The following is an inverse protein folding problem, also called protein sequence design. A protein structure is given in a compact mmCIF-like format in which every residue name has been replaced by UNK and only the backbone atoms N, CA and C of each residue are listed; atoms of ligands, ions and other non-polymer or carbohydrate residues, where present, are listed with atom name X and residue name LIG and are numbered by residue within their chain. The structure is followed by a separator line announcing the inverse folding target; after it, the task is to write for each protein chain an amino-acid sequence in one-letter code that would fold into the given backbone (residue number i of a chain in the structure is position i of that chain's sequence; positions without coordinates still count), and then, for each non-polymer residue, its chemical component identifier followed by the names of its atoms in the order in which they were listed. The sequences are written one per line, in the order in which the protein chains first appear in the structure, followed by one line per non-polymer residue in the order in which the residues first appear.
data_IF_943839694608
#
_entry.id   IF_943839694608
#
_cell.length_a   1.000
_cell.length_b   1.000
_cell.length_c   1.000
_cell.angle_alpha   90.00
_cell.angle_beta   90.00
_cell.angle_gamma   90.00
#
_symmetry.space_group_name_H-M   'P 1'
#
loop_
_entity.id
_entity.type
_entity.pdbx_description
1 polymer ?
#
# COMPACT_ATOMS: atom_id res chain seq x y z
N UNK A 1 -42.03 44.03 -77.96
CA UNK A 1 -41.68 44.11 -79.03
C UNK A 1 -39.90 45.26 -78.43
N UNK A 2 -38.98 44.92 -78.72
CA UNK A 2 -37.59 45.88 -78.38
C UNK A 2 -37.44 46.33 -76.87
N UNK A 3 -36.36 46.21 -76.28
CA UNK A 3 -34.91 45.76 -76.49
C UNK A 3 -34.51 46.96 -75.80
N UNK A 4 -33.21 46.49 -75.03
CA UNK A 4 -31.74 47.14 -74.61
C UNK A 4 -31.40 46.44 -73.70
N UNK A 5 -30.26 45.68 -73.53
CA UNK A 5 -29.44 44.90 -72.87
C UNK A 5 -28.31 46.71 -72.43
N UNK A 6 -27.79 46.61 -71.30
CA UNK A 6 -26.02 46.96 -70.70
C UNK A 6 -25.57 46.29 -70.26
N UNK A 7 -24.47 45.52 -71.28
CA UNK A 7 -23.05 44.98 -70.56
C UNK A 7 -23.05 45.95 -69.65
N UNK A 8 -22.23 45.76 -68.05
CA UNK A 8 -21.46 46.19 -67.59
C UNK A 8 -20.60 44.66 -66.60
N UNK A 9 -19.33 45.12 -67.26
CA UNK A 9 -18.16 43.97 -67.01
C UNK A 9 -18.05 44.13 -65.06
N UNK A 10 -17.78 43.14 -64.79
CA UNK A 10 -17.44 42.66 -63.74
C UNK A 10 -16.03 43.03 -63.29
N UNK A 11 -16.17 43.23 -61.30
CA UNK A 11 -14.64 42.66 -60.77
C UNK A 11 -15.28 42.26 -59.98
N UNK A 12 -15.08 40.52 -59.50
CA UNK A 12 -14.92 39.72 -58.50
C UNK A 12 -13.88 39.97 -57.64
N UNK A 13 -14.54 40.22 -56.57
CA UNK A 13 -13.16 40.61 -55.41
C UNK A 13 -13.39 39.24 -54.53
N UNK A 14 -12.49 38.06 -54.59
CA UNK A 14 -12.82 36.97 -53.70
C UNK A 14 -12.10 37.16 -52.33
N UNK A 15 -12.74 37.49 -51.79
CA UNK A 15 -12.04 37.75 -49.75
C UNK A 15 -11.64 36.21 -49.63
N UNK A 16 -10.69 35.53 -49.88
CA UNK A 16 -9.98 34.27 -48.88
C UNK A 16 -11.04 34.62 -47.59
N UNK A 17 -11.99 33.62 -47.27
CA UNK A 17 -12.01 33.71 -45.57
C UNK A 17 -11.07 32.61 -45.17
N UNK A 18 -9.96 32.92 -44.69
CA UNK A 18 -9.37 31.81 -44.16
C UNK A 18 -9.79 31.25 -42.65
N UNK A 19 -9.76 30.06 -42.43
CA UNK A 19 -10.73 29.88 -41.24
C UNK A 19 -9.83 30.24 -39.73
N UNK A 20 -10.81 30.95 -39.24
CA UNK A 20 -10.90 31.72 -37.92
C UNK A 20 -10.08 30.74 -37.20
N UNK A 21 -8.85 30.80 -36.34
CA UNK A 21 -8.39 30.06 -35.07
C UNK A 21 -9.79 30.39 -33.87
N UNK A 22 -10.25 29.80 -33.66
CA UNK A 22 -11.24 29.98 -32.56
C UNK A 22 -10.43 29.92 -31.29
N UNK A 23 -9.81 30.71 -30.70
CA UNK A 23 -9.28 31.21 -29.08
C UNK A 23 -9.63 29.98 -28.30
N UNK A 24 -8.38 29.16 -28.18
CA UNK A 24 -8.44 28.41 -27.17
C UNK A 24 -9.30 29.28 -25.48
N UNK A 25 -10.06 28.35 -25.43
CA UNK A 25 -10.54 29.45 -24.25
C UNK A 25 -9.56 28.13 -23.18
N UNK A 26 -8.59 29.08 -22.50
CA UNK A 26 -7.92 28.50 -21.58
C UNK A 26 -8.99 28.12 -20.39
N UNK A 27 -8.58 26.91 -19.79
CA UNK A 27 -9.94 26.58 -18.37
C UNK A 27 -9.79 27.53 -17.19
N UNK A 28 -10.33 27.93 -16.47
CA UNK A 28 -9.88 29.07 -15.68
C UNK A 28 -9.26 28.85 -14.43
N UNK A 29 -8.03 29.53 -13.86
CA UNK A 29 -7.50 28.64 -13.03
C UNK A 29 -7.83 27.76 -11.65
N UNK A 30 -7.40 26.54 -11.44
CA UNK A 30 -8.33 25.79 -10.16
C UNK A 30 -7.89 26.70 -9.16
N UNK A 31 -9.03 26.82 -8.64
CA UNK A 31 -9.07 27.38 -6.72
C UNK A 31 -8.72 26.54 -6.35
N UNK A 32 -7.62 26.99 -5.83
CA UNK A 32 -6.74 26.08 -5.05
C UNK A 32 -7.07 26.66 -3.26
N UNK A 33 -7.90 26.85 -2.37
CA UNK A 33 -8.42 27.49 -1.38
C UNK A 33 -9.13 26.48 -0.58
N UNK A 34 -8.34 24.78 -0.21
CA UNK A 34 -9.31 24.17 0.87
C UNK A 34 -9.06 24.64 2.39
N UNK A 35 -10.02 23.94 2.71
CA UNK A 35 -10.75 24.66 4.44
C UNK A 35 -9.55 24.87 5.22
N UNK A 36 -9.59 25.56 5.97
CA UNK A 36 -8.75 25.89 6.98
C UNK A 36 -8.43 24.75 7.92
N UNK A 37 -7.90 24.33 8.39
CA UNK A 37 -7.48 23.27 9.89
C UNK A 37 -7.42 23.82 10.80
N UNK A 38 -7.47 23.33 11.96
CA UNK A 38 -6.84 23.54 13.58
C UNK A 38 -5.24 23.57 13.76
N UNK A 39 -4.39 24.39 14.69
CA UNK A 39 -3.33 24.18 14.94
C UNK A 39 -3.19 23.21 16.45
N UNK A 40 -4.27 22.70 16.84
CA UNK A 40 -4.55 21.64 17.79
C UNK A 40 -4.72 20.66 17.13
N UNK A 41 -4.64 19.18 18.00
CA UNK A 41 -4.06 17.64 17.23
C UNK A 41 -3.86 17.13 18.61
N UNK A 42 -4.91 15.92 18.85
CA UNK A 42 -4.80 14.97 19.78
C UNK A 42 -4.20 13.82 19.43
N UNK A 43 -3.96 12.74 20.29
CA UNK A 43 -3.52 11.16 19.35
C UNK A 43 -5.34 11.06 19.26
N UNK A 44 -5.79 10.42 17.99
CA UNK A 44 -7.17 10.03 17.90
C UNK A 44 -7.10 8.50 18.36
N UNK A 45 -8.41 8.33 18.33
CA UNK A 45 -8.64 6.90 19.01
C UNK A 45 -7.86 5.94 18.03
N UNK A 46 -8.48 5.93 16.81
CA UNK A 46 -7.19 5.35 15.70
C UNK A 46 -6.13 4.47 16.17
N UNK A 47 -5.31 5.69 16.46
CA UNK A 47 -4.25 5.50 16.64
C UNK A 47 -3.94 4.61 18.05
N UNK A 48 -4.56 4.87 19.29
CA UNK A 48 -5.03 4.22 20.27
C UNK A 48 -5.50 2.63 19.98
N UNK A 49 -6.34 2.33 19.16
CA UNK A 49 -6.97 1.34 18.84
C UNK A 49 -5.89 0.56 18.53
N UNK A 50 -5.37 1.00 17.46
CA UNK A 50 -4.06 0.08 16.49
C UNK A 50 -2.87 0.13 17.04
N UNK A 51 -2.58 0.77 18.53
CA UNK A 51 -1.43 0.79 19.40
C UNK A 51 -0.21 0.97 18.16
N UNK A 52 0.01 1.19 16.89
CA UNK A 52 0.74 0.70 15.74
C UNK A 52 2.73 1.19 16.72
N UNK A 53 2.32 2.23 17.30
CA UNK A 53 3.52 2.61 18.03
C UNK A 53 4.36 1.37 18.96
N UNK A 54 3.79 0.70 19.63
CA UNK A 54 4.14 -0.62 20.31
C UNK A 54 5.29 -1.06 18.68
N UNK A 55 5.02 -1.53 17.71
CA UNK A 55 5.37 -2.34 16.71
C UNK A 55 6.84 -1.19 16.52
N UNK A 56 6.85 0.30 16.20
CA UNK A 56 8.00 0.60 16.36
C UNK A 56 9.59 0.16 16.22
N UNK A 57 10.17 -0.51 17.60
CA UNK A 57 11.04 -1.04 18.07
C UNK A 57 11.27 -2.13 17.17
N UNK A 58 10.55 -2.44 16.58
CA UNK A 58 10.93 -3.77 15.54
C UNK A 58 11.19 -3.20 13.96
N UNK A 59 10.21 -2.60 13.79
CA UNK A 59 9.98 -1.59 12.20
C UNK A 59 9.13 0.08 12.25
N UNK A 60 9.62 0.76 11.97
CA UNK A 60 8.91 1.77 11.51
C UNK A 60 8.31 2.03 9.69
N UNK A 61 8.76 1.13 9.15
CA UNK A 61 8.50 1.06 7.24
C UNK A 61 9.40 1.67 6.54
N UNK A 62 10.61 1.71 6.81
CA UNK A 62 11.88 1.96 6.43
C UNK A 62 12.37 1.23 5.20
N UNK A 63 12.85 1.82 3.83
CA UNK A 63 13.24 0.83 2.87
C UNK A 63 11.88 0.63 2.13
N UNK A 64 10.42 1.15 2.68
CA UNK A 64 9.50 0.79 1.89
C UNK A 64 8.95 2.29 0.91
N UNK A 65 8.32 1.81 -0.20
CA UNK A 65 7.93 3.19 -0.78
C UNK A 65 6.39 3.08 -0.77
N UNK A 66 5.91 3.89 -0.41
CA UNK A 66 3.95 3.50 -0.20
C UNK A 66 3.90 5.01 -1.30
N UNK A 67 3.10 4.74 -2.04
CA UNK A 67 2.28 5.63 -3.51
C UNK A 67 1.25 5.73 -2.82
N UNK A 68 0.36 7.27 -2.56
CA UNK A 68 -0.85 7.52 -2.57
C UNK A 68 -1.61 8.13 -3.82
N UNK A 69 -2.88 7.73 -4.54
CA UNK A 69 -3.34 8.09 -5.26
C UNK A 69 -4.25 8.80 -5.13
N UNK A 70 -4.18 10.06 -4.97
CA UNK A 70 -5.63 10.92 -4.70
C UNK A 70 -5.53 12.83 -4.74
N UNK A 71 -5.88 13.77 -4.01
CA UNK A 71 -6.28 14.83 -4.67
C UNK A 71 -4.54 15.58 -4.30
N UNK A 72 -3.40 14.77 -4.71
CA UNK A 72 -2.41 15.66 -3.69
C UNK A 72 -1.72 15.78 -2.62
N UNK A 73 -0.27 16.37 -2.19
CA UNK A 73 -0.24 16.68 -0.76
C UNK A 73 0.56 17.65 -0.58
N UNK A 74 0.17 18.46 0.80
CA UNK A 74 1.19 19.66 0.92
C UNK A 74 2.42 19.75 1.21
N UNK A 75 3.20 19.09 0.48
CA UNK A 75 4.78 18.63 0.71
C UNK A 75 5.01 19.52 1.69
N UNK A 76 4.64 20.64 1.92
CA UNK A 76 5.52 21.65 2.94
C UNK A 76 4.77 21.44 4.64
N UNK A 77 3.87 20.61 4.70
CA UNK A 77 3.38 20.35 6.21
C UNK A 77 4.17 20.01 6.98
N UNK A 78 4.62 20.40 7.73
CA UNK A 78 5.76 19.43 8.66
C UNK A 78 5.72 18.54 9.13
N UNK A 79 4.55 17.62 9.42
CA UNK A 79 4.77 15.84 9.53
C UNK A 79 4.82 15.72 8.30
N UNK A 80 4.47 15.75 7.35
CA UNK A 80 4.31 14.52 6.07
C UNK A 80 6.16 15.29 5.04
N UNK A 81 6.60 13.90 4.44
CA UNK A 81 7.48 14.01 3.69
C UNK A 81 7.24 13.17 2.29
N UNK A 82 7.04 14.22 1.16
CA UNK A 82 7.55 13.37 -0.20
C UNK A 82 8.61 13.69 -0.49
N UNK A 83 8.88 12.18 -1.34
CA UNK A 83 10.09 11.94 -1.95
C UNK A 83 9.67 12.31 -3.11
N UNK A 84 8.61 12.30 -4.08
CA UNK A 84 8.13 12.38 -5.27
C UNK A 84 6.68 13.11 -5.47
N UNK A 85 6.41 13.51 -6.05
CA UNK A 85 4.63 14.42 -6.33
C UNK A 85 4.55 14.36 -8.17
N UNK A 86 3.74 13.42 -8.21
CA UNK A 86 3.11 13.17 -9.53
C UNK A 86 1.56 14.23 -10.24
N UNK A 87 1.78 15.11 -10.92
CA UNK A 87 0.29 15.66 -11.17
C UNK A 87 0.08 14.93 -12.59
N UNK A 88 -1.08 14.25 -12.56
CA UNK A 88 -1.85 13.77 -13.54
C UNK A 88 -2.99 14.82 -13.99
N UNK A 89 -3.22 15.23 -13.26
CA UNK A 89 -4.40 16.54 -14.03
C UNK A 89 -4.15 17.65 -14.10
N UNK A 90 -2.76 18.02 -14.30
CA UNK A 90 -1.98 18.92 -14.94
C UNK A 90 -2.53 20.59 -14.35
N UNK A 91 -3.07 20.60 -13.20
CA UNK A 91 -3.55 21.60 -12.42
C UNK A 91 -2.25 21.78 -10.94
N UNK A 92 -0.97 21.34 -11.05
CA UNK A 92 -0.34 21.51 -9.87
C UNK A 92 -0.44 20.55 -8.95
N UNK A 93 0.85 19.88 -8.02
CA UNK A 93 1.15 18.64 -7.33
C UNK A 93 0.25 19.26 -5.66
N UNK A 94 -0.26 20.80 -5.99
CA UNK A 94 -0.37 20.77 -4.72
C UNK A 94 -2.24 20.43 -3.92
N UNK A 95 -2.21 20.39 -3.25
CA UNK A 95 -3.47 19.35 -2.28
C UNK A 95 -4.68 21.07 -2.56
N UNK A 96 -5.29 20.81 -3.33
CA UNK A 96 -6.40 21.87 -3.11
C UNK A 96 -7.79 21.36 -1.96
N UNK A 97 -7.89 20.44 -1.74
CA UNK A 97 -9.43 19.50 -1.52
C UNK A 97 -8.41 19.22 0.09
N UNK A 98 -7.44 18.91 0.60
CA UNK A 98 -7.14 18.57 1.78
C UNK A 98 -6.82 17.10 1.86
N UNK A 99 -8.21 16.15 1.57
CA UNK A 99 -7.95 14.82 1.70
C UNK A 99 -6.88 13.93 1.43
N UNK A 100 -6.09 14.28 0.73
CA UNK A 100 -4.64 13.80 0.26
C UNK A 100 -3.82 13.77 1.21
N UNK A 101 -3.68 15.16 1.43
CA UNK A 101 -2.37 15.65 2.95
C UNK A 101 -3.23 14.78 4.49
N UNK A 102 -4.30 14.28 4.63
CA UNK A 102 -5.20 13.87 5.54
C UNK A 102 -4.50 12.07 5.21
N UNK A 103 -4.69 11.39 4.08
CA UNK A 103 -4.20 10.21 3.96
C UNK A 103 -2.71 10.10 4.10
N UNK A 104 -1.81 10.74 3.23
CA UNK A 104 -0.14 10.85 3.49
C UNK A 104 -0.16 11.13 5.15
N UNK A 105 -0.72 11.64 6.25
CA UNK A 105 -0.38 11.61 7.92
C UNK A 105 -1.11 10.44 7.96
N UNK A 106 -1.83 9.86 7.85
CA UNK A 106 -2.08 8.38 8.45
C UNK A 106 -1.33 7.22 8.33
N UNK A 107 -0.56 7.76 7.02
CA UNK A 107 0.16 6.33 6.17
C UNK A 107 1.95 6.65 7.10
N UNK A 108 2.15 7.85 6.81
CA UNK A 108 3.57 8.15 7.11
C UNK A 108 3.51 9.66 8.07
N UNK A 109 2.88 10.25 8.98
CA UNK A 109 3.19 11.48 9.32
C UNK A 109 4.42 11.17 9.75
N UNK A 110 5.15 12.21 10.34
CA UNK A 110 6.39 12.03 11.49
C UNK A 110 6.05 11.72 12.30
N UNK A 111 6.67 10.87 12.83
CA UNK A 111 6.99 11.03 14.47
C UNK A 111 7.57 11.70 15.37
N UNK A 112 6.58 13.27 15.90
CA UNK A 112 7.37 14.41 16.68
C UNK A 112 6.83 14.80 18.08
N UNK A 113 8.16 14.60 19.28
CA UNK A 113 7.79 14.59 20.61
C UNK A 113 6.61 15.54 20.65
N UNK A 114 6.09 16.36 20.19
CA UNK A 114 5.61 17.81 20.46
C UNK A 114 3.98 17.46 19.98
N UNK A 115 3.94 16.52 19.06
CA UNK A 115 2.74 16.66 18.14
C UNK A 115 2.10 15.12 18.89
N UNK A 116 0.92 15.23 19.44
CA UNK A 116 0.42 13.84 19.57
C UNK A 116 -0.02 13.09 18.63
N UNK A 117 0.35 13.02 17.02
CA UNK A 117 -0.39 12.45 16.20
C UNK A 117 0.83 11.87 15.18
N UNK A 118 1.09 10.58 14.73
CA UNK A 118 2.47 9.96 13.61
C UNK A 118 1.38 9.27 13.02
N UNK A 119 1.93 9.21 11.68
CA UNK A 119 1.04 7.77 10.66
C UNK A 119 1.70 6.49 10.90
N UNK A 120 0.96 5.49 10.93
CA UNK A 120 1.58 4.51 11.42
C UNK A 120 2.68 3.86 10.94
N UNK A 121 3.49 4.06 9.62
CA UNK A 121 4.47 3.68 9.26
C UNK A 121 5.66 4.93 8.86
N UNK A 122 6.10 5.96 10.10
CA UNK A 122 6.62 7.12 9.74
C UNK A 122 8.02 7.29 9.07
N UNK A 123 8.82 6.06 8.82
CA UNK A 123 9.72 5.82 7.69
C UNK A 123 9.69 5.61 6.41
N UNK A 124 8.28 5.25 6.17
CA UNK A 124 7.99 5.07 4.78
C UNK A 124 8.45 6.09 3.87
N UNK A 125 8.74 6.04 2.80
CA UNK A 125 8.86 6.78 1.39
C UNK A 125 7.80 6.91 0.73
N UNK A 126 7.36 8.15 0.67
CA UNK A 126 5.91 8.48 0.02
C UNK A 126 6.09 8.91 -1.15
N UNK A 127 5.41 8.62 -2.28
CA UNK A 127 4.85 9.20 -3.18
C UNK A 127 3.59 9.58 -3.36
N UNK A 128 3.57 11.20 -3.92
CA UNK A 128 1.82 11.85 -3.85
C UNK A 128 1.38 11.35 -5.47
N UNK A 129 0.68 11.14 -5.98
CA UNK A 129 -0.09 10.72 -7.34
C UNK A 129 -1.30 11.32 -7.04
N UNK A 130 -1.63 12.90 -8.01
CA UNK A 130 -2.63 13.45 -7.66
C UNK A 130 -3.36 12.78 -8.96
N UNK A 131 -4.61 12.85 -9.00
CA UNK A 131 -5.66 12.42 -9.98
C UNK A 131 -6.73 13.23 -9.80
N UNK A 132 -7.28 13.98 -8.78
CA UNK A 132 -8.15 14.98 -8.41
C UNK A 132 -7.80 16.04 -7.79
N UNK A 133 -9.00 17.20 -8.67
CA UNK A 133 -9.46 18.27 -7.55
C UNK A 133 -10.32 18.19 -6.52
N UNK A 134 -11.24 17.21 -7.05
CA UNK A 134 -12.42 17.30 -6.36
C UNK A 134 -12.33 16.36 -5.44
N UNK A 135 -13.78 16.19 -5.00
CA UNK A 135 -14.38 15.06 -3.89
C UNK A 135 -14.35 13.70 -5.27
N UNK A 136 -14.28 13.82 -6.22
CA UNK A 136 -15.21 12.21 -7.45
C UNK A 136 -13.72 12.43 -7.63
N UNK A 137 -13.63 11.35 -8.06
CA UNK A 137 -11.63 11.32 -8.75
C UNK A 137 -12.60 10.66 -10.16
N UNK A 138 -11.35 10.99 -10.89
CA UNK A 138 -11.37 10.82 -12.51
C UNK A 138 -10.60 9.24 -12.46
N UNK A 139 -11.46 8.40 -13.14
CA UNK A 139 -11.03 6.63 -13.20
C UNK A 139 -10.04 6.95 -14.37
N UNK A 140 -9.88 7.38 -15.52
CA UNK A 140 -9.11 7.31 -16.26
C UNK A 140 -7.46 7.94 -15.67
N UNK A 141 -7.51 9.04 -14.91
CA UNK A 141 -6.39 9.44 -14.08
C UNK A 141 -6.15 8.25 -12.85
N UNK A 142 -7.01 7.96 -12.35
CA UNK A 142 -6.56 6.72 -11.08
C UNK A 142 -6.16 5.10 -12.00
N UNK A 143 -6.80 4.69 -13.06
CA UNK A 143 -5.74 3.53 -13.55
C UNK A 143 -4.16 4.05 -14.04
N UNK A 144 -4.13 5.29 -14.72
CA UNK A 144 -2.93 5.91 -14.97
C UNK A 144 -1.72 5.92 -14.03
N UNK A 145 -2.86 6.05 -12.58
CA UNK A 145 -1.54 6.20 -11.67
C UNK A 145 -1.48 5.25 -11.07
N UNK A 146 -2.28 4.39 -11.18
CA UNK A 146 -1.92 2.92 -10.41
C UNK A 146 -0.54 2.50 -11.67
N UNK A 147 -0.46 2.26 -12.80
CA UNK A 147 0.73 1.97 -13.49
C UNK A 147 1.72 3.04 -13.20
N UNK A 148 1.44 4.05 -12.99
CA UNK A 148 2.68 5.25 -12.80
C UNK A 148 3.26 4.74 -11.11
N UNK A 149 2.55 4.07 -10.48
CA UNK A 149 2.79 4.20 -8.72
C UNK A 149 3.69 2.43 -8.97
N UNK A 150 3.09 1.68 -9.49
CA UNK A 150 3.98 0.41 -10.20
C UNK A 150 5.47 0.94 -10.82
N UNK A 151 5.19 1.51 -11.65
CA UNK A 151 6.73 1.98 -12.43
C UNK A 151 7.67 2.92 -11.35
N UNK A 152 7.08 3.65 -10.47
CA UNK A 152 7.93 4.30 -9.75
C UNK A 152 8.71 3.71 -8.75
N UNK A 153 8.42 2.34 -8.78
CA UNK A 153 8.50 1.31 -7.23
C UNK A 153 8.12 1.26 -6.31
N UNK A 154 7.08 1.47 -5.96
CA UNK A 154 5.67 1.27 -5.05
C UNK A 154 5.38 0.08 -4.84
N UNK A 155 5.71 -0.22 -3.58
CA UNK A 155 5.72 -1.49 -2.90
C UNK A 155 4.31 -1.89 -2.09
N UNK A 156 3.44 -0.53 -1.94
CA UNK A 156 2.42 -0.41 -1.18
C UNK A 156 1.91 0.96 -2.24
N UNK A 157 0.38 0.55 -2.90
CA UNK A 157 -0.48 1.49 -3.37
C UNK A 157 -1.69 2.05 -2.33
N UNK A 158 -1.78 3.22 -1.43
CA UNK A 158 -3.51 3.52 -1.33
C UNK A 158 -3.84 3.90 -2.24
N UNK A 159 -5.33 3.74 -2.15
CA UNK A 159 -6.13 3.91 -3.47
C UNK A 159 -7.43 4.45 -2.71
N UNK A 160 -7.84 5.89 -1.79
CA UNK A 160 -8.19 6.35 -1.16
C UNK A 160 -9.89 6.74 -1.85
N UNK A 161 -9.80 6.43 -2.89
CA UNK A 161 -11.54 6.73 -3.74
C UNK A 161 -12.23 5.90 -4.43
N UNK A 162 -13.79 5.96 -4.44
CA UNK A 162 -14.52 5.02 -5.08
C UNK A 162 -14.91 5.24 -6.21
N UNK A 163 -15.09 4.46 -7.48
CA UNK A 163 -15.89 4.22 -8.54
C UNK A 163 -16.65 3.06 -9.42
N UNK A 164 -17.26 3.13 -10.08
CA UNK A 164 -17.39 1.85 -11.13
C UNK A 164 -16.53 1.06 -11.94
N UNK A 165 -16.57 -0.37 -12.01
CA UNK A 165 -16.30 -1.01 -12.69
C UNK A 165 -15.92 -0.56 -13.94
N UNK A 166 -14.61 -0.69 -14.66
CA UNK A 166 -14.12 -0.20 -15.94
C UNK A 166 -12.71 -1.18 -16.02
N UNK A 167 -12.81 -1.72 -17.61
CA UNK A 167 -11.61 -2.51 -18.14
C UNK A 167 -10.04 -2.12 -17.82
N UNK A 168 -10.15 -0.64 -18.56
CA UNK A 168 -8.77 -0.49 -17.87
C UNK A 168 -8.33 -0.05 -16.70
N UNK A 169 -9.04 0.34 -15.62
CA UNK A 169 -9.16 0.30 -14.36
C UNK A 169 -8.88 -1.30 -13.62
N UNK A 170 -9.32 -2.38 -14.60
CA UNK A 170 -9.38 -3.46 -13.81
C UNK A 170 -7.55 -3.84 -14.54
N UNK A 171 -7.60 -3.63 -15.67
CA UNK A 171 -5.66 -4.05 -16.29
C UNK A 171 -4.87 -3.01 -16.12
N UNK A 172 -5.26 -1.92 -15.46
CA UNK A 172 -3.79 -1.06 -14.58
C UNK A 172 -3.79 -1.79 -12.91
N UNK A 173 -5.05 -1.97 -12.26
CA UNK A 173 -4.75 -2.97 -10.98
C UNK A 173 -3.92 -4.43 -11.35
N UNK A 174 -4.57 -5.11 -12.22
CA UNK A 174 -3.53 -6.36 -12.75
C UNK A 174 -2.21 -6.45 -12.61
N UNK A 175 -1.68 -5.27 -13.86
CA UNK A 175 -0.38 -4.59 -14.17
C UNK A 175 0.09 -3.99 -12.69
N UNK A 176 -0.27 -3.47 -11.89
CA UNK A 176 0.61 -3.23 -10.35
C UNK A 176 0.61 -4.63 -9.20
N UNK A 177 -0.69 -5.55 -9.63
CA UNK A 177 -0.12 -6.54 -8.92
C UNK A 177 0.57 -7.62 -9.02
N UNK A 178 0.83 -7.85 -10.59
CA UNK A 178 1.83 -8.63 -11.14
C UNK A 178 3.07 -7.93 -11.04
N UNK A 179 3.36 -7.11 -10.22
CA UNK A 179 4.79 -6.11 -10.33
C UNK A 179 4.63 -5.82 -8.78
N UNK A 180 4.48 -7.31 -8.20
CA UNK A 180 4.48 -7.37 -6.35
C UNK A 180 4.13 -5.95 -5.68
N UNK A 181 3.37 -5.19 -6.46
CA UNK A 181 2.54 -4.46 -5.75
C UNK A 181 1.39 -4.52 -4.58
N UNK A 182 1.44 -4.43 -2.89
CA UNK A 182 0.15 -4.67 -2.17
C UNK A 182 -1.01 -3.16 -2.79
N UNK A 183 -1.86 -3.25 -3.29
CA UNK A 183 -2.99 -2.01 -3.44
C UNK A 183 -4.03 -2.46 -2.15
N UNK A 184 -3.90 -0.98 -1.36
CA UNK A 184 -5.20 -1.07 -0.60
C UNK A 184 -5.90 -0.26 -1.33
N UNK A 185 -7.11 -0.57 -0.84
CA UNK A 185 -8.16 0.68 -1.15
C UNK A 185 -9.57 0.50 -0.51
N UNK A 186 -9.89 1.75 -0.51
CA UNK A 186 -11.36 1.62 0.24
C UNK A 186 -12.33 1.18 -0.31
N UNK A 187 -13.15 0.69 0.43
CA UNK A 187 -14.69 -0.07 0.31
C UNK A 187 -15.77 0.62 0.08
N UNK A 188 -15.60 1.94 0.00
CA UNK A 188 -16.61 3.09 -0.13
C UNK A 188 -17.64 3.50 1.00
N UNK A 189 -18.34 4.17 0.53
CA UNK A 189 -19.28 4.93 0.99
C UNK A 189 -20.39 5.10 0.74
N UNK A 190 -21.43 4.67 0.98
CA UNK A 190 -23.14 4.60 0.92
C UNK A 190 -23.50 5.57 1.67
N UNK A 191 -24.56 6.57 1.14
CA UNK A 191 -25.62 7.45 1.79
C UNK A 191 -26.91 6.76 1.63
N UNK A 192 -27.98 7.24 2.20
CA UNK A 192 -29.43 7.31 1.93
C UNK A 192 -29.34 8.15 1.00
N UNK A 193 -30.14 7.46 0.42
CA UNK A 193 -30.83 7.89 -0.81
C UNK A 193 -29.84 7.14 -2.45
N UNK A 194 -28.61 7.23 -2.09
CA UNK A 194 -28.00 6.53 -3.59
C UNK A 194 -28.27 5.27 -4.25
N UNK A 195 -29.95 5.37 -3.79
CA UNK A 195 -29.98 3.86 -4.76
C UNK A 195 -29.33 2.42 -3.64
N UNK A 196 -29.88 1.40 -4.71
CA UNK A 196 -29.26 -0.23 -4.04
C UNK A 196 -27.42 0.15 -4.25
N UNK A 197 -26.59 -0.27 -2.99
CA UNK A 197 -25.62 -0.14 -2.80
C UNK A 197 -24.74 -1.08 -3.75
N UNK A 198 -23.72 -0.63 -4.59
CA UNK A 198 -22.70 -1.46 -6.02
C UNK A 198 -21.19 -1.72 -5.00
N UNK A 199 -21.14 -2.05 -5.17
CA UNK A 199 -19.12 -2.62 -5.24
C UNK A 199 -18.48 -1.47 -5.78
N UNK A 200 -17.72 -0.67 -4.46
CA UNK A 200 -16.68 0.04 -5.25
C UNK A 200 -15.37 -0.61 -5.89
N UNK A 201 -15.06 0.17 -6.53
CA UNK A 201 -13.81 -0.41 -7.46
C UNK A 201 -12.42 0.82 -7.34
N UNK A 202 -11.50 0.39 -7.14
CA UNK A 202 -10.69 -0.91 -7.11
C UNK A 202 -11.30 -1.92 -6.49
N UNK A 203 -11.47 -1.62 -5.46
CA UNK A 203 -11.22 -2.26 -4.11
C UNK A 203 -12.40 -3.57 -3.90
N UNK A 204 -13.50 -3.91 -5.12
CA UNK A 204 -14.18 -5.03 -5.00
C UNK A 204 -12.92 -6.04 -6.44
N UNK A 205 -12.16 -5.39 -6.19
CA UNK A 205 -11.16 -6.20 -7.72
C UNK A 205 -10.54 -7.43 -7.07
N UNK A 206 -10.39 -9.26 -7.23
CA UNK A 206 -9.53 -9.90 -7.09
C UNK A 206 -8.12 -9.46 -6.45
N UNK A 207 -7.26 -9.44 -5.85
CA UNK A 207 -6.15 -9.29 -5.40
C UNK A 207 -5.78 -7.71 -4.59
N UNK A 208 -7.14 -6.82 -4.56
CA UNK A 208 -6.96 -5.85 -3.59
C UNK A 208 -7.12 -5.77 -2.28
N UNK A 209 -6.55 -5.38 -1.28
CA UNK A 209 -6.77 -5.49 -0.52
C UNK A 209 -8.21 -4.32 0.53
N UNK A 210 -9.07 -5.05 0.09
CA UNK A 210 -10.37 -4.02 0.73
C UNK A 210 -10.44 -3.45 2.12
N UNK A 211 -10.73 -2.38 2.38
CA UNK A 211 -10.81 -1.30 3.88
C UNK A 211 -11.81 -0.66 3.55
N UNK A 212 -12.60 -1.61 4.50
CA UNK A 212 -14.01 -0.60 5.62
C UNK A 212 -14.27 -0.31 6.67
N UNK A 213 -14.73 0.79 7.04
CA UNK A 213 -14.47 1.88 7.95
C UNK A 213 -15.21 1.18 9.46
N UNK A 214 -14.47 1.57 10.38
CA UNK A 214 -14.99 0.79 12.01
C UNK A 214 -14.79 2.11 12.24
N UNK A 215 -15.82 2.57 13.55
CA UNK A 215 -16.14 3.22 14.62
C UNK A 215 -15.25 3.25 15.85
N UNK A 216 -15.24 4.09 16.66
CA UNK A 216 -14.37 3.33 18.05
C UNK A 216 -14.97 2.39 18.90
N UNK A 217 -15.99 1.80 18.81
CA UNK A 217 -16.50 1.14 19.05
C UNK A 217 -16.45 -0.13 18.64
N UNK A 218 -15.78 -0.45 17.40
CA UNK A 218 -14.95 -1.47 16.89
C UNK A 218 -16.11 -1.99 15.94
N UNK A 219 -17.13 -1.66 15.71
CA UNK A 219 -17.82 -2.21 14.75
C UNK A 219 -18.59 -1.17 13.61
N UNK A 220 -18.56 -1.83 12.08
CA UNK A 220 -18.42 -1.39 10.97
C UNK A 220 -19.47 0.01 10.89
N UNK A 221 -19.02 0.80 10.41
CA UNK A 221 -20.03 2.18 10.30
C UNK A 221 -20.67 1.92 9.23
N UNK A 222 -22.07 2.98 9.85
CA UNK A 222 -23.51 2.49 8.70
C UNK A 222 -22.92 2.91 7.28
N UNK A 223 -22.08 4.18 7.08
CA UNK A 223 -21.58 4.47 5.89
C UNK A 223 -20.44 3.29 5.03
N UNK A 224 -20.46 2.61 5.80
CA UNK A 224 -19.08 1.42 5.42
C UNK A 224 -19.77 0.79 4.05
N UNK A 225 -19.61 0.55 2.97
CA UNK A 225 -19.77 0.20 1.97
C UNK A 225 -20.11 -1.06 1.87
N UNK A 226 -21.16 -2.07 2.24
CA UNK A 226 -21.24 -3.75 2.67
C UNK A 226 -21.79 -4.29 1.31
N UNK A 227 -21.97 -3.27 0.15
CA UNK A 227 -21.43 -4.51 -0.91
C UNK A 227 -20.54 -4.91 -1.85
N UNK A 228 -19.10 -4.38 -1.37
CA UNK A 228 -17.73 -4.42 -1.57
C UNK A 228 -17.88 -5.47 -0.77
N UNK A 229 -16.53 -6.27 -1.26
CA UNK A 229 -16.11 -7.37 -0.51
C UNK A 229 -14.84 -7.23 0.31
N UNK A 230 -14.84 -6.82 1.77
CA UNK A 230 -14.30 -5.85 2.55
C UNK A 230 -13.07 -7.13 3.34
N UNK A 231 -11.99 -7.11 2.98
CA UNK A 231 -11.01 -7.49 3.18
C UNK A 231 -10.60 -7.75 5.00
N UNK A 232 -10.30 -6.31 5.25
CA UNK A 232 -10.34 -5.99 6.99
C UNK A 232 -10.94 -4.69 7.14
N UNK A 233 -11.57 -4.51 8.58
CA UNK A 233 -11.83 -3.43 9.03
C UNK A 233 -10.67 -2.47 9.56
N UNK A 234 -11.10 -1.22 9.15
CA UNK A 234 -9.40 -0.32 10.18
C UNK A 234 -10.53 1.23 10.50
N UNK A 235 -10.15 2.24 11.56
CA UNK A 235 -10.54 3.37 12.00
C UNK A 235 -10.51 4.02 11.13
N UNK A 236 -12.09 4.18 10.64
CA UNK A 236 -12.64 5.17 9.71
C UNK A 236 -13.78 6.45 9.86
N UNK A 237 -14.04 6.32 11.44
CA UNK A 237 -14.80 8.15 11.60
C UNK A 237 -14.44 8.43 12.86
N UNK A 238 -14.42 9.80 13.31
CA UNK A 238 -13.88 10.52 14.58
C UNK A 238 -12.67 10.72 14.16
N UNK A 239 -11.52 10.81 13.08
CA UNK A 239 -9.99 10.78 12.68
C UNK A 239 -9.91 12.52 12.82
N UNK A 240 -8.56 12.53 13.60
CA UNK A 240 -7.91 13.18 12.98
C UNK A 240 -6.52 12.97 12.24
N UNK A 241 -6.09 14.03 11.69
CA UNK A 241 -4.97 13.83 10.46
C UNK A 241 -4.31 15.38 10.21
N UNK A 242 -3.50 15.12 9.41
CA UNK A 242 -2.52 15.86 9.53
C UNK A 242 -3.43 16.92 7.86
N UNK A 243 -3.32 18.51 7.94
CA UNK A 243 -4.52 18.85 6.67
C UNK A 243 -3.59 20.64 6.27
N UNK A 244 -3.82 20.47 4.70
CA UNK A 244 -2.89 21.58 4.24
C UNK A 244 -2.73 22.85 5.00
N UNK A 245 -1.52 23.52 4.62
CA UNK A 245 -1.20 24.83 5.92
C UNK A 245 -0.51 24.26 7.17
N UNK A 246 0.46 23.55 7.08
CA UNK A 246 0.92 22.76 8.18
C UNK A 246 -0.36 22.86 9.39
N UNK A 247 -1.38 22.38 9.20
CA UNK A 247 -2.63 22.38 9.98
C UNK A 247 -2.84 20.96 9.99
N UNK A 248 -4.13 20.72 11.25
CA UNK A 248 -4.37 19.51 11.28
C UNK A 248 -6.50 20.25 11.27
N UNK A 249 -7.12 18.49 10.99
CA UNK A 249 -8.58 18.18 10.58
C UNK A 249 -8.73 17.13 11.21
N UNK A 250 -10.31 17.66 12.53
CA UNK A 250 -10.69 16.61 13.06
C UNK A 250 -11.75 16.44 12.53
N UNK A 251 -12.26 15.24 13.06
CA UNK A 251 -14.10 14.81 12.03
C UNK A 251 -13.79 14.46 11.67
N UNK A 252 -13.02 13.70 11.01
CA UNK A 252 -12.78 13.14 9.32
C UNK A 252 -13.29 11.76 9.24
N UNK A 253 -14.25 11.85 8.47
CA UNK A 253 -14.86 10.31 8.53
C UNK A 253 -15.20 9.78 6.77
N UNK A 254 -14.77 8.47 6.80
CA UNK A 254 -14.85 7.51 5.17
C UNK A 254 -13.74 6.20 5.38
N UNK A 255 -13.96 5.46 4.78
CA UNK A 255 -12.96 4.33 4.33
C UNK A 255 -12.44 4.73 3.50
N UNK A 256 -12.14 6.23 2.83
CA UNK A 256 -10.88 6.98 2.42
C UNK A 256 -9.69 7.37 3.25
N UNK A 257 -10.24 7.28 4.64
CA UNK A 257 -9.40 7.26 5.86
C UNK A 257 -8.59 5.75 6.80
N UNK A 258 -9.90 5.00 6.65
CA UNK A 258 -9.62 3.49 6.88
C UNK A 258 -8.39 3.20 6.08
N UNK A 259 -8.58 3.27 4.70
CA UNK A 259 -7.25 2.89 3.98
C UNK A 259 -5.79 2.74 3.76
N UNK A 260 -5.47 4.21 4.67
CA UNK A 260 -4.22 4.56 4.87
C UNK A 260 -3.39 4.00 6.22
N UNK A 261 -4.44 3.53 6.92
CA UNK A 261 -4.14 2.91 8.11
C UNK A 261 -3.31 1.50 7.70
N UNK A 262 -4.10 0.84 6.56
CA UNK A 262 -4.06 -0.62 6.48
C UNK A 262 -3.13 -0.60 5.50
N UNK A 263 -2.67 0.25 4.72
CA UNK A 263 -1.53 0.75 3.99
C UNK A 263 -0.10 1.04 4.38
N UNK A 264 -0.63 1.62 5.58
CA UNK A 264 0.62 2.01 6.95
C UNK A 264 1.01 0.46 7.69
N UNK A 265 0.10 -0.10 7.75
CA UNK A 265 0.48 -1.54 7.88
C UNK A 265 1.56 -2.34 7.19
N UNK A 266 0.82 -2.39 5.92
CA UNK A 266 1.31 -3.16 4.81
C UNK A 266 3.08 -2.66 4.83
N UNK A 267 2.93 -1.55 4.89
CA UNK A 267 4.54 -0.82 4.67
C UNK A 267 5.23 -1.30 5.85
N UNK A 268 4.49 -1.78 7.27
CA UNK A 268 5.10 -2.03 7.91
C UNK A 268 5.62 -3.34 8.02
N UNK A 269 4.90 -4.48 7.51
CA UNK A 269 4.91 -5.97 7.37
C UNK A 269 5.91 -5.88 5.87
N UNK A 270 5.87 -5.27 4.87
CA UNK A 270 7.16 -5.28 4.21
C UNK A 270 8.49 -5.10 4.46
N UNK A 271 8.44 -3.76 5.68
CA UNK A 271 10.25 -3.19 6.24
C UNK A 271 10.27 -4.70 6.98
N UNK A 272 9.65 -5.20 7.52
CA UNK A 272 10.13 -6.24 8.47
C UNK A 272 10.11 -7.50 7.90
N UNK A 273 9.42 -7.50 6.59
CA UNK A 273 9.24 -9.18 6.13
C UNK A 273 10.07 -8.56 4.56
N UNK A 274 10.63 -8.25 4.13
CA UNK A 274 10.88 -7.96 2.80
C UNK A 274 11.19 -9.07 1.20
N UNK A 275 10.93 -10.35 1.53
CA UNK A 275 10.76 -11.30 1.10
C UNK A 275 9.60 -11.59 0.66
N UNK A 276 8.51 -11.17 1.35
CA UNK A 276 6.91 -11.39 1.20
C UNK A 276 6.47 -10.77 0.22
N UNK A 277 5.86 -11.73 -0.95
CA UNK A 277 5.35 -11.23 -2.34
C UNK A 277 3.87 -10.49 -1.44
N UNK A 278 3.35 -9.51 -3.03
CA UNK A 278 1.58 -8.88 -2.40
C UNK A 278 0.83 -10.08 -1.81
N UNK A 279 0.72 -11.04 -2.46
CA UNK A 279 -0.17 -12.07 -2.11
C UNK A 279 -0.56 -12.79 -0.64
N UNK A 280 0.94 -12.86 -0.12
CA UNK A 280 1.62 -13.36 0.97
C UNK A 280 1.60 -11.81 2.32
N UNK A 281 1.47 -10.63 1.69
CA UNK A 281 1.23 -9.70 3.09
C UNK A 281 0.16 -8.89 2.90
N UNK A 282 -0.97 -9.50 1.53
CA UNK A 282 -2.20 -9.43 2.17
C UNK A 282 -2.93 -10.33 2.91
N UNK A 283 -2.67 -11.93 2.63
CA UNK A 283 -3.09 -12.40 3.48
C UNK A 283 -2.47 -12.66 4.74
N UNK A 284 -1.93 -12.07 5.03
CA UNK A 284 -1.26 -11.99 6.56
C UNK A 284 -2.04 -10.51 7.33
N UNK A 285 -1.93 -9.79 6.55
CA UNK A 285 -2.83 -8.41 7.45
C UNK A 285 -4.50 -9.41 7.45
N UNK A 286 -4.93 -10.31 6.29
CA UNK A 286 -6.03 -10.75 6.74
C UNK A 286 -6.21 -11.50 7.90
N UNK A 287 -5.35 -12.64 8.02
CA UNK A 287 -5.31 -13.88 8.80
C UNK A 287 -4.63 -13.46 10.28
N UNK A 288 -4.15 -12.29 10.60
CA UNK A 288 -4.06 -11.76 11.65
C UNK A 288 -5.24 -10.51 12.42
N UNK A 289 -6.15 -9.81 11.51
CA UNK A 289 -6.99 -9.25 12.02
C UNK A 289 -7.51 -9.60 13.39
N UNK A 290 -8.03 -8.69 14.47
CA UNK A 290 -8.40 -9.08 15.29
C UNK A 290 -10.33 -9.46 15.08
N UNK A 291 -10.46 -10.60 14.54
CA UNK A 291 -11.94 -11.42 14.43
C UNK A 291 -12.86 -10.17 13.58
N UNK A 292 -13.93 -11.42 13.03
CA UNK A 292 -15.16 -10.69 12.11
C UNK A 292 -16.06 -10.22 13.35
N UNK A 293 -16.43 -9.66 13.02
CA UNK A 293 -17.83 -8.47 14.09
C UNK A 293 -19.06 -9.03 13.46
N UNK A 294 -18.99 -9.47 12.45
CA UNK A 294 -20.47 -9.56 11.62
C UNK A 294 -20.21 -9.65 10.04
N UNK A 295 -21.05 -9.33 9.30
CA UNK A 295 -21.56 -9.18 7.69
C UNK A 295 -20.41 -7.89 7.39
N UNK A 296 -20.07 -7.60 6.34
CA UNK A 296 -19.21 -6.75 5.48
C UNK A 296 -17.92 -6.42 6.63
N UNK A 297 -17.57 -7.21 7.42
CA UNK A 297 -16.35 -6.43 7.98
C UNK A 297 -14.76 -7.44 7.67
N UNK A 298 -15.06 -8.15 6.69
CA UNK A 298 -14.02 -8.87 6.54
C UNK A 298 -13.52 -9.85 7.43
N UNK A 299 -12.43 -9.77 7.75
CA UNK A 299 -11.21 -10.65 8.66
C UNK A 299 -11.24 -10.32 10.19
N UNK A 300 -11.90 -8.61 10.18
CA UNK A 300 -11.93 -7.92 11.45
C UNK A 300 -11.20 -6.64 11.32
N UNK A 301 -10.63 -5.92 12.41
CA UNK A 301 -9.96 -4.73 12.01
C UNK A 301 -8.53 -5.23 12.28
N UNK A 302 -8.01 -4.64 11.24
CA UNK A 302 -6.04 -4.44 11.17
C UNK A 302 -5.45 -4.61 12.76
N UNK A 303 -4.54 -5.15 12.72
CA UNK A 303 -4.00 -5.24 14.11
C UNK A 303 -2.09 -5.26 14.00
N UNK A 304 -1.42 -4.51 13.53
CA UNK A 304 -0.31 -3.99 13.44
C UNK A 304 0.82 -5.05 13.96
N UNK A 305 0.34 -4.87 15.09
CA UNK A 305 1.40 -5.59 16.19
C UNK A 305 1.59 -7.56 15.53
N UNK A 306 0.48 -8.08 15.14
CA UNK A 306 0.29 -9.19 14.99
C UNK A 306 0.89 -9.45 13.59
N UNK A 307 0.07 -8.59 12.78
CA UNK A 307 0.55 -8.39 11.24
C UNK A 307 2.14 -8.37 11.07
N UNK A 308 2.97 -7.78 11.86
CA UNK A 308 4.48 -7.88 11.59
C UNK A 308 5.27 -8.76 12.45
N UNK A 309 4.56 -9.24 14.02
CA UNK A 309 5.28 -10.26 15.17
C UNK A 309 4.58 -11.51 14.34
N UNK A 310 3.88 -12.10 13.75
CA UNK A 310 3.24 -13.40 14.07
C UNK A 310 3.79 -14.41 12.83
N UNK A 311 4.49 -15.86 13.68
CA UNK A 311 5.07 -16.53 13.01
C UNK A 311 3.97 -17.44 11.72
N UNK A 312 3.72 -17.21 10.93
CA UNK A 312 2.98 -17.88 9.59
C UNK A 312 3.10 -19.09 8.86
N UNK A 313 3.26 -19.63 9.57
CA UNK A 313 4.43 -21.58 8.75
C UNK A 313 4.18 -21.62 6.90
N UNK A 314 2.63 -21.37 6.80
CA UNK A 314 2.41 -21.16 5.39
C UNK A 314 3.30 -20.74 4.62
N UNK A 315 4.33 -18.83 4.84
CA UNK A 315 4.92 -18.33 3.92
C UNK A 315 6.70 -19.05 4.69
N UNK A 316 6.90 -19.74 5.71
CA UNK A 316 7.90 -20.05 5.79
C UNK A 316 8.17 -21.46 3.92
N UNK A 317 7.57 -22.17 3.77
CA UNK A 317 7.59 -22.86 2.56
C UNK A 317 7.17 -21.74 1.65
N UNK A 318 8.35 -21.35 0.50
CA UNK A 318 8.27 -20.37 -0.61
C UNK A 318 7.20 -21.29 -1.58
N UNK A 319 6.10 -21.51 -1.23
CA UNK A 319 5.05 -22.40 -2.14
C UNK A 319 4.86 -20.85 -3.32
N UNK A 320 6.03 -20.86 -4.20
CA UNK A 320 5.64 -20.39 -5.75
C UNK A 320 4.46 -20.05 -6.32
N UNK A 321 4.30 -19.14 -6.95
CA UNK A 321 3.46 -18.95 -7.42
C UNK A 321 2.47 -19.36 -8.17
N UNK A 322 1.08 -20.02 -8.45
CA UNK A 322 0.73 -20.80 -9.45
C UNK A 322 1.28 -20.61 -10.64
N UNK A 323 1.77 -22.09 -11.38
CA UNK A 323 2.19 -21.50 -12.62
C UNK A 323 1.31 -21.09 -13.54
N UNK A 324 1.57 -20.26 -14.50
CA UNK A 324 1.21 -19.48 -16.14
C UNK A 324 0.49 -21.33 -16.87
N UNK A 325 -0.52 -20.43 -17.24
CA UNK A 325 -1.12 -21.84 -18.17
C UNK A 325 -0.45 -22.83 -19.05
N UNK A 326 -0.62 -24.01 -19.00
CA UNK A 326 0.34 -24.77 -20.43
C UNK A 326 0.97 -24.28 -21.35
N UNK A 327 2.11 -24.07 -21.75
CA UNK A 327 2.67 -23.92 -23.28
C UNK A 327 1.99 -24.82 -23.76
N UNK A 328 1.74 -24.76 -25.25
CA UNK A 328 1.55 -25.47 -26.44
C UNK A 328 2.26 -27.09 -26.30
N UNK A 329 1.35 -28.18 -26.45
CA UNK A 329 1.99 -29.13 -26.64
C UNK A 329 2.89 -29.46 -27.46
N UNK A 330 4.45 -29.76 -27.23
CA UNK A 330 5.42 -29.88 -27.85
C UNK A 330 6.85 -29.33 -27.19
N UNK A 331 6.76 -28.30 -26.35
CA UNK A 331 7.79 -27.28 -25.83
C UNK A 331 8.28 -27.35 -24.86
N UNK A 332 9.71 -28.99 -24.45
CA UNK A 332 10.34 -29.88 -23.27
C UNK A 332 11.01 -29.74 -23.99
N UNK A 333 12.95 -28.84 -23.39
CA UNK A 333 13.96 -29.56 -23.47
C UNK A 333 13.84 -30.40 -22.34
N UNK A 334 14.87 -30.85 -22.48
CA UNK A 334 15.07 -32.13 -21.22
C UNK A 334 15.72 -32.07 -20.01
N UNK A 335 15.74 -31.87 -18.66
CA UNK A 335 16.61 -31.22 -17.67
C UNK A 335 18.30 -31.93 -18.17
N UNK A 336 18.96 -31.08 -17.50
CA UNK A 336 20.86 -31.47 -17.58
C UNK A 336 20.42 -32.78 -16.49
N UNK A 337 21.31 -33.51 -16.87
CA UNK A 337 21.65 -33.96 -15.72
C UNK A 337 22.14 -34.26 -14.35
N UNK A 338 21.96 -34.15 -13.42
CA UNK A 338 22.71 -33.83 -12.18
C UNK A 338 23.80 -34.96 -12.20
N UNK A 339 24.77 -34.03 -11.90
CA UNK A 339 26.18 -34.30 -11.49
C UNK A 339 26.57 -34.97 -10.15
N UNK A 340 26.27 -36.25 -10.35
CA UNK A 340 26.21 -36.98 -8.70
C UNK A 340 27.50 -37.00 -7.97
N UNK A 341 28.86 -36.93 -8.81
CA UNK A 341 30.25 -37.03 -8.56
C UNK A 341 30.40 -35.58 -7.96
N UNK A 342 30.29 -34.65 -8.23
CA UNK A 342 29.97 -33.27 -8.07
C UNK A 342 29.17 -33.09 -6.37
N UNK A 343 27.84 -33.83 -6.56
CA UNK A 343 27.46 -33.87 -5.11
C UNK A 343 27.95 -34.98 -4.06
N UNK A 344 28.33 -35.92 -4.57
CA UNK A 344 29.42 -36.43 -3.39
C UNK A 344 30.51 -36.21 -2.96
N UNK A 345 30.95 -35.35 -3.97
CA UNK A 345 32.78 -34.72 -3.38
C UNK A 345 32.31 -33.51 -2.62
N UNK A 346 31.29 -32.68 -2.80
CA UNK A 346 31.15 -31.81 -1.92
C UNK A 346 30.70 -32.53 -0.19
N UNK A 347 29.75 -33.51 -0.42
CA UNK A 347 29.18 -33.70 0.94
C UNK A 347 30.24 -34.83 1.81
N UNK A 348 31.31 -35.53 1.24
CA UNK A 348 32.59 -36.02 1.97
C UNK A 348 33.56 -34.80 2.47
N UNK A 349 33.63 -33.96 1.61
CA UNK A 349 34.72 -33.04 1.99
C UNK A 349 34.04 -32.07 3.45
N UNK A 350 32.74 -32.10 3.14
CA UNK A 350 32.62 -31.80 4.02
C UNK A 350 32.08 -32.39 5.65
N UNK A 351 31.82 -33.34 5.87
CA UNK A 351 32.12 -34.30 7.03
C UNK A 351 33.08 -34.48 7.30
N UNK A 352 34.76 -34.94 6.44
CA UNK A 352 35.72 -35.33 6.90
C UNK A 352 35.97 -33.69 7.69
N UNK A 353 35.82 -32.80 7.19
CA UNK A 353 36.30 -31.19 7.83
C UNK A 353 35.70 -31.33 9.31
N UNK A 354 34.56 -31.43 9.67
CA UNK A 354 33.75 -31.53 10.86
C UNK A 354 34.19 -32.67 11.39
N UNK A 355 33.95 -33.62 11.06
CA UNK A 355 35.02 -35.13 11.88
C UNK A 355 36.23 -34.67 12.74
N UNK A 356 37.23 -33.68 11.84
CA UNK A 356 38.47 -33.95 12.19
C UNK A 356 38.28 -32.35 13.37
N UNK A 357 37.26 -31.25 13.17
CA UNK A 357 37.04 -30.19 14.10
C UNK A 357 36.84 -30.74 15.73
N UNK A 358 35.66 -31.44 15.07
CA UNK A 358 35.19 -32.35 16.86
C UNK A 358 36.04 -33.06 17.21
N UNK A 359 36.84 -34.06 16.84
CA UNK A 359 38.26 -34.78 16.94
C UNK A 359 39.11 -33.18 18.04
N UNK A 360 39.15 -32.53 17.29
CA UNK A 360 40.52 -31.62 17.79
C UNK A 360 39.51 -30.72 19.02
N UNK A 361 38.38 -30.97 19.38
CA UNK A 361 38.12 -30.07 20.51
C UNK A 361 37.76 -30.88 21.63
N UNK A 362 37.27 -32.64 21.17
CA UNK A 362 37.11 -33.55 21.95
C UNK A 362 38.73 -33.78 22.47
N UNK A 363 39.70 -33.49 22.01
CA UNK A 363 41.25 -33.51 22.31
C UNK A 363 41.58 -32.58 23.97
N UNK A 364 41.13 -31.20 23.04
CA UNK A 364 41.20 -30.11 23.76
C UNK A 364 40.68 -30.18 25.42
N UNK A 365 39.15 -30.73 25.23
CA UNK A 365 38.73 -30.44 26.69
C UNK A 365 38.96 -32.21 27.20
N UNK A 366 39.09 -33.14 26.92
CA UNK A 366 40.17 -34.47 27.48
C UNK A 366 41.30 -34.48 27.94
N UNK A 367 42.16 -33.94 27.30
CA UNK A 367 43.68 -33.92 27.80
C UNK A 367 43.80 -33.75 28.89
N UNK A 368 43.63 -31.89 28.73
CA UNK A 368 43.82 -31.21 30.17
C UNK A 368 42.80 -31.93 31.49
N UNK A 369 41.58 -32.46 31.22
CA UNK A 369 40.96 -33.24 32.07
C UNK A 369 41.50 -34.27 32.38
N UNK A 370 42.01 -35.27 31.91
CA UNK A 370 42.64 -36.64 32.23
C UNK A 370 43.68 -36.08 32.54
N UNK A 371 45.04 -35.07 32.16
CA UNK A 371 46.45 -34.95 32.77
C UNK A 371 45.93 -34.28 34.17
N UNK A 372 45.28 -33.15 34.44
CA UNK A 372 44.61 -33.03 35.76
C UNK A 372 43.91 -33.99 37.14
N UNK A 373 43.47 -35.19 36.51
CA UNK A 373 43.20 -36.45 37.25
C UNK A 373 44.01 -37.54 37.55
N UNK A 374 45.14 -37.39 36.44
CA UNK A 374 46.31 -38.66 36.48
C UNK A 374 45.40 -40.02 35.82
N UNK A 375 44.09 -39.71 35.10
CA UNK A 375 43.54 -40.07 34.56
C UNK A 375 42.56 -41.90 35.31
N UNK A 376 42.21 -41.43 36.64
CA UNK A 376 41.67 -41.88 37.79
C UNK A 376 40.14 -41.49 37.86
N UNK A 377 39.08 -42.78 37.60
CA UNK A 377 37.80 -42.81 37.81
C UNK A 377 37.39 -41.91 38.91
N UNK A 378 35.86 -40.96 38.35
CA UNK A 378 35.14 -40.30 39.68
C UNK A 378 34.79 -41.12 40.76
N UNK A 379 34.71 -40.27 41.93
CA UNK A 379 33.98 -41.50 42.88
C UNK A 379 32.68 -40.73 42.89
N UNK A 380 31.32 -41.20 42.44
CA UNK A 380 30.16 -40.73 42.99
C UNK A 380 29.99 -40.58 44.65
N UNK A 381 29.51 -39.60 45.35
CA UNK A 381 29.14 -39.80 46.35
C UNK A 381 27.11 -39.46 46.28
N UNK A 382 26.43 -40.68 47.02
CA UNK A 382 25.16 -40.85 47.35
C UNK A 382 24.85 -40.33 48.28
N UNK A 383 24.25 -38.75 48.32
CA UNK A 383 24.02 -38.17 49.32
C UNK A 383 22.51 -39.01 50.02
N UNK A 384 22.87 -38.87 50.99
CA UNK A 384 21.81 -39.60 52.60
C UNK A 384 23.01 -39.47 53.75
N UNK A 385 22.91 -39.03 54.59
CA UNK A 385 22.67 -38.57 55.97
C UNK A 385 23.06 -36.87 56.20
#
# INVERSE_FOLDING_TARGET
MAGRGVLAAGVALVFAVGPGAVPAIADAPVRCAPQRGGVRVGESWGQRRLAFTGVWPLTKGAGVTVALIDSGVDARHPQVRVAKSVDLTGTGARDCLGHGTAVAGIIAGRDMPEIPFAGVAPEARLISIKQTNDETGDIALLARGLVRAAELGAKVVNVSIQTHDQPDLKAAVDYALARDVVIVAAAGNVNKGDGTPAPAYPAAYPGVLSVGSAGPDGRRTDFSNAATPVSVLAPGTDLTSTWPGGSYREDLEGTSYAAPFVAGVAALVRARHPGLDNVRVRRRIEITADGASGAGTGAGMVNPLLAVTEIIPSESVAIAPPPPPPLPPGAISPPEPRDHEAVATSVTVTLAALGAAALVTCLRLVLPAGRRRGWRPGRTAVPGD
#
